data_IF_262017151352
#
_entry.id   IF_262017151352
#
_cell.length_a   1.000
_cell.length_b   1.000
_cell.length_c   1.000
_cell.angle_alpha   90.00
_cell.angle_beta   90.00
_cell.angle_gamma   90.00
#
_symmetry.space_group_name_H-M   'P 1'
#
loop_
_entity.id
_entity.type
_entity.pdbx_description
1 polymer ?
#
# COMPACT_ATOMS: atom_id res chain seq x y z
N UNK A 1 41.47 16.43 -14.23
CA UNK A 1 39.48 15.80 -14.68
C UNK A 1 39.11 14.34 -14.24
N UNK A 2 40.21 12.86 -14.07
CA UNK A 2 39.71 12.14 -13.64
C UNK A 2 38.85 11.56 -12.19
N UNK A 3 39.57 12.20 -11.34
CA UNK A 3 39.07 12.72 -10.15
C UNK A 3 36.92 12.92 -10.20
N UNK A 4 36.88 13.93 -11.43
CA UNK A 4 35.33 14.35 -11.80
C UNK A 4 34.76 13.25 -12.33
N UNK A 5 35.13 12.26 -13.27
CA UNK A 5 34.79 11.43 -13.89
C UNK A 5 34.07 9.98 -12.88
N UNK A 6 34.99 10.11 -12.13
CA UNK A 6 34.85 8.54 -11.10
C UNK A 6 33.84 9.17 -10.37
N UNK A 7 33.46 10.36 -9.70
CA UNK A 7 32.04 10.85 -9.08
C UNK A 7 31.07 10.68 -10.02
N UNK A 8 31.15 11.03 -10.80
CA UNK A 8 29.98 10.85 -12.02
C UNK A 8 29.59 9.44 -12.04
N UNK A 9 30.55 8.83 -12.35
CA UNK A 9 29.92 7.04 -12.77
C UNK A 9 29.49 6.49 -11.56
N UNK A 10 30.00 7.14 -9.91
CA UNK A 10 29.11 6.41 -8.90
C UNK A 10 28.18 6.83 -8.76
N UNK A 11 27.91 8.70 -9.10
CA UNK A 11 26.19 9.09 -9.40
C UNK A 11 25.24 7.96 -10.04
N UNK A 12 25.77 7.78 -11.38
CA UNK A 12 24.76 7.06 -11.95
C UNK A 12 24.40 5.52 -11.75
N UNK A 13 25.34 4.84 -11.01
CA UNK A 13 25.39 3.75 -10.26
C UNK A 13 24.12 3.81 -8.98
N UNK A 14 24.35 4.82 -8.58
CA UNK A 14 23.15 4.86 -7.68
C UNK A 14 21.72 5.01 -8.45
N UNK A 15 21.71 6.06 -9.02
CA UNK A 15 20.32 6.27 -9.91
C UNK A 15 19.74 4.66 -10.50
N UNK A 16 20.86 3.49 -11.10
CA UNK A 16 20.59 2.93 -11.40
C UNK A 16 20.19 1.59 -10.78
N UNK A 17 20.06 1.63 -9.58
CA UNK A 17 19.30 1.19 -8.56
C UNK A 17 18.10 0.98 -8.67
N UNK A 18 17.36 0.27 -9.51
CA UNK A 18 15.74 0.34 -9.84
C UNK A 18 15.21 -0.10 -8.39
N UNK A 19 15.58 -0.20 -7.30
CA UNK A 19 14.89 -1.07 -6.41
C UNK A 19 13.57 -0.46 -6.01
N UNK A 20 13.52 0.35 -6.15
CA UNK A 20 12.31 1.64 -6.12
C UNK A 20 11.58 1.55 -7.13
N UNK A 21 11.37 1.27 -8.44
CA UNK A 21 10.62 0.87 -9.23
C UNK A 21 9.69 0.31 -9.04
N UNK A 22 8.84 0.56 -8.41
CA UNK A 22 7.66 0.11 -8.38
C UNK A 22 6.45 0.02 -9.88
N UNK A 23 6.31 -1.23 -9.88
CA UNK A 23 5.83 -1.64 -10.30
C UNK A 23 4.28 -1.60 -10.41
N UNK A 24 4.12 -0.51 -10.29
CA UNK A 24 2.76 0.11 -10.60
C UNK A 24 2.19 -0.58 -12.27
N UNK A 25 2.01 -1.89 -12.18
CA UNK A 25 1.03 -2.89 -13.31
C UNK A 25 -0.34 -2.57 -13.00
N UNK A 26 -1.08 -1.38 -14.00
CA UNK A 26 -1.72 -0.56 -14.18
C UNK A 26 -3.28 -1.23 -13.09
N UNK A 27 -3.20 -0.43 -12.58
CA UNK A 27 -5.15 -0.29 -12.10
C UNK A 27 -5.18 0.88 -11.50
N UNK A 28 -5.41 1.92 -12.51
CA UNK A 28 -6.74 2.81 -12.03
C UNK A 28 -7.72 2.22 -11.21
N UNK A 29 -7.49 1.29 -10.74
CA UNK A 29 -8.48 0.21 -9.77
C UNK A 29 -8.66 0.30 -8.54
N UNK A 30 -9.25 0.83 -7.79
CA UNK A 30 -10.01 0.50 -6.42
C UNK A 30 -8.97 -0.86 -6.19
N UNK A 31 -8.19 -0.28 -5.10
CA UNK A 31 -7.47 -1.68 -4.04
C UNK A 31 -8.26 -2.11 -3.12
N UNK A 32 -8.14 -3.34 -3.82
CA UNK A 32 -9.51 -4.18 -2.41
C UNK A 32 -8.40 -4.79 -1.65
N UNK A 33 -8.69 -4.66 -0.60
CA UNK A 33 -7.65 -4.80 0.98
C UNK A 33 -8.78 -5.76 1.70
N UNK A 34 -7.93 -7.21 1.92
CA UNK A 34 -8.57 -8.45 3.40
C UNK A 34 -7.63 -7.95 3.83
N UNK A 35 -8.48 -7.76 5.30
CA UNK A 35 -7.74 -7.32 6.60
C UNK A 35 -7.64 -8.61 7.36
N UNK A 36 -6.52 -9.05 7.50
CA UNK A 36 -6.63 -11.02 8.35
C UNK A 36 -6.24 -10.63 9.89
N UNK A 37 -6.20 -9.12 10.74
CA UNK A 37 -5.79 -8.89 11.75
C UNK A 37 -6.38 -7.82 12.32
N UNK A 38 -6.90 -7.58 13.98
CA UNK A 38 -7.64 -6.52 14.48
C UNK A 38 -6.82 -5.62 14.63
N UNK A 39 -5.46 -5.39 14.49
CA UNK A 39 -4.27 -4.35 14.74
C UNK A 39 -4.37 -3.71 13.27
N UNK A 40 -4.33 -4.57 12.07
CA UNK A 40 -4.17 -3.82 11.01
C UNK A 40 -5.11 -3.27 10.22
N UNK A 41 -6.50 -3.19 10.94
CA UNK A 41 -7.94 -3.28 10.44
C UNK A 41 -7.89 -1.90 11.13
N UNK A 42 -7.37 -1.44 12.53
CA UNK A 42 -7.60 -0.18 12.73
C UNK A 42 -6.75 0.69 12.51
N UNK A 43 -5.17 -0.14 12.01
CA UNK A 43 -4.53 1.00 11.87
C UNK A 43 -4.59 1.46 10.61
N UNK A 44 -5.29 0.44 9.59
CA UNK A 44 -5.43 0.87 7.85
C UNK A 44 -6.77 2.20 8.26
N UNK A 45 -7.51 2.02 9.03
CA UNK A 45 -8.71 2.69 9.08
C UNK A 45 -8.53 4.04 9.66
N UNK A 46 -7.08 4.18 11.26
CA UNK A 46 -6.56 5.49 11.19
C UNK A 46 -5.75 6.14 10.05
N UNK A 47 -4.90 5.60 9.12
CA UNK A 47 -4.62 5.82 7.97
C UNK A 47 -5.37 6.74 7.19
N UNK A 48 -6.29 6.10 6.77
CA UNK A 48 -8.29 6.71 6.31
C UNK A 48 -7.80 5.74 4.84
N UNK A 49 -7.67 4.65 4.77
CA UNK A 49 -7.40 3.53 3.40
C UNK A 49 -8.27 2.53 3.99
N UNK A 50 -8.93 2.72 4.86
CA UNK A 50 -10.26 2.13 5.33
C UNK A 50 -11.61 1.82 4.50
N UNK A 51 -11.45 2.41 3.62
CA UNK A 51 -12.48 2.32 2.37
C UNK A 51 -12.10 1.81 1.58
N UNK A 52 -10.76 1.41 0.91
CA UNK A 52 -10.41 0.25 0.10
C UNK A 52 -10.39 -1.16 1.29
N UNK A 53 -10.98 -1.11 2.49
CA UNK A 53 -10.76 -3.13 2.69
C UNK A 53 -12.32 -3.35 2.30
N UNK A 54 -12.22 -4.67 1.55
CA UNK A 54 -13.41 -5.52 1.38
C UNK A 54 -13.91 -6.29 2.18
N UNK A 55 -13.19 -7.09 3.09
CA UNK A 55 -13.22 -7.75 4.18
C UNK A 55 -12.28 -7.79 5.22
N UNK A 56 -12.75 -8.23 6.44
CA UNK A 56 -12.13 -8.25 7.76
C UNK A 56 -12.08 -9.65 8.33
N UNK A 57 -10.92 -10.51 9.23
CA UNK A 57 -11.20 -11.10 10.04
C UNK A 57 -12.08 -11.04 11.13
N UNK A 58 -13.10 -12.33 11.34
CA UNK A 58 -14.30 -12.56 11.82
C UNK A 58 -14.13 -12.10 13.72
N UNK A 59 -12.72 -12.11 14.19
CA UNK A 59 -12.16 -11.52 16.07
C UNK A 59 -11.99 -9.87 15.46
N UNK A 60 -12.11 -9.56 14.51
CA UNK A 60 -12.15 -7.73 14.65
C UNK A 60 -13.49 -7.20 15.11
N UNK A 61 -13.49 -6.66 16.13
CA UNK A 61 -14.35 -5.67 17.01
C UNK A 61 -15.18 -4.36 15.76
N UNK A 62 -13.65 -4.47 14.73
CA UNK A 62 -14.48 -3.07 14.26
C UNK A 62 -15.16 -3.52 12.98
N UNK A 63 -15.79 -5.02 13.36
CA UNK A 63 -16.77 -5.56 12.51
C UNK A 63 -17.97 -4.99 11.61
N UNK A 64 -18.54 -3.44 12.59
CA UNK A 64 -19.40 -2.39 11.97
C UNK A 64 -18.80 -1.83 10.75
N UNK A 65 -17.74 -1.07 10.89
CA UNK A 65 -17.38 -1.11 9.28
C UNK A 65 -17.16 -1.78 8.60
N UNK A 66 -16.75 -2.75 8.58
CA UNK A 66 -16.17 -4.15 7.53
C UNK A 66 -17.21 -5.06 7.33
N UNK A 67 -18.39 -4.94 7.98
CA UNK A 67 -20.07 -5.65 7.20
C UNK A 67 -20.40 -4.68 6.30
N UNK A 68 -20.29 -3.59 6.19
CA UNK A 68 -21.07 -2.11 5.47
C UNK A 68 -20.36 -2.99 4.49
N UNK A 69 -18.73 -2.89 4.72
CA UNK A 69 -17.74 -3.18 3.17
C UNK A 69 -17.92 -4.32 2.58
N UNK A 70 -18.12 -5.46 3.37
CA UNK A 70 -18.79 -7.07 2.79
C UNK A 70 -20.06 -6.71 2.36
N UNK A 71 -21.03 -5.63 2.35
CA UNK A 71 -22.40 -5.92 2.04
C UNK A 71 -22.17 -4.86 0.55
N UNK A 72 -21.29 -4.47 0.43
CA UNK A 72 -21.00 -3.34 -1.12
C UNK A 72 -22.05 -1.93 -0.36
N UNK A 73 -21.88 -2.07 0.46
CA UNK A 73 -22.77 -0.41 1.52
C UNK A 73 -21.68 0.29 1.49
N UNK A 74 -21.24 1.38 0.50
CA UNK A 74 -20.67 2.67 0.66
C UNK A 74 -20.80 3.67 -0.32
N UNK A 75 -21.91 4.22 -0.12
CA UNK A 75 -22.56 5.43 -0.36
C UNK A 75 -21.43 6.67 -0.13
#
# INVERSE_FOLDING_TARGET
MKKLAWLLSCMLLMAACGRFGKKESGAKGEQRIVCLSKQLTEMMFAIGEGHNIVACDLSSTFSRQCENAENGGLS
#
